data_IF_502639043613
#
_entry.id   IF_502639043613
#
_cell.length_a   1.000
_cell.length_b   1.000
_cell.length_c   1.000
_cell.angle_alpha   90.00
_cell.angle_beta   90.00
_cell.angle_gamma   90.00
#
_symmetry.space_group_name_H-M   'P 1'
#
loop_
_entity.id
_entity.type
_entity.pdbx_description
1 polymer ?
#
# COMPACT_ATOMS: atom_id res chain seq x y z
N UNK A 1 8.80 11.32 25.99
CA UNK A 1 9.19 11.74 26.76
C UNK A 1 10.79 12.07 26.12
N UNK A 2 11.21 13.66 25.99
CA UNK A 2 12.75 14.24 25.67
C UNK A 2 13.69 14.45 26.74
N UNK A 3 14.74 13.95 26.20
CA UNK A 3 15.74 13.98 27.52
C UNK A 3 17.03 14.81 26.72
N UNK A 4 18.47 15.04 27.26
CA UNK A 4 19.60 15.79 26.91
C UNK A 4 19.83 14.68 25.69
N UNK A 5 20.06 13.26 26.45
CA UNK A 5 20.53 12.02 25.54
C UNK A 5 20.21 11.40 24.20
N UNK A 6 18.64 11.88 23.98
CA UNK A 6 17.70 11.25 23.77
C UNK A 6 16.06 11.51 23.86
N UNK A 7 15.60 10.22 23.10
CA UNK A 7 13.79 10.60 23.27
C UNK A 7 13.47 9.31 23.41
N UNK A 8 12.39 9.46 24.36
CA UNK A 8 11.61 8.00 24.32
C UNK A 8 10.20 8.32 23.65
N UNK A 9 9.85 7.43 22.95
CA UNK A 9 9.01 7.37 22.27
C UNK A 9 7.90 5.95 22.02
N UNK A 10 6.63 6.04 22.47
CA UNK A 10 5.66 4.81 22.63
C UNK A 10 5.53 4.18 21.12
N UNK A 11 5.73 3.22 21.14
CA UNK A 11 5.49 1.85 19.76
C UNK A 11 4.06 1.81 19.78
N UNK A 12 3.46 2.63 18.43
CA UNK A 12 1.89 1.97 18.64
C UNK A 12 1.61 1.15 18.17
N UNK A 13 2.68 0.35 17.64
CA UNK A 13 2.16 -0.64 17.20
C UNK A 13 2.25 -2.34 17.44
N UNK A 14 3.20 -1.70 19.33
CA UNK A 14 3.58 -2.69 20.03
C UNK A 14 2.93 -1.84 21.13
N UNK A 15 1.52 -2.26 21.63
CA UNK A 15 0.85 -1.51 22.89
C UNK A 15 1.75 -1.53 24.33
N UNK A 16 2.43 -0.74 25.34
CA UNK A 16 3.10 -1.21 26.23
C UNK A 16 4.89 -1.20 25.95
N UNK A 17 5.48 -0.98 24.58
CA UNK A 17 6.65 -0.90 24.18
C UNK A 17 7.00 0.45 24.19
N UNK A 18 7.91 0.48 24.84
CA UNK A 18 8.96 1.64 24.84
C UNK A 18 9.58 2.05 23.53
N UNK A 19 10.27 2.75 22.84
CA UNK A 19 10.98 2.72 22.01
C UNK A 19 12.30 4.07 23.11
N UNK A 20 13.35 3.69 22.57
CA UNK A 20 14.37 4.79 22.79
C UNK A 20 14.89 5.42 21.39
N UNK A 21 15.47 6.61 21.43
CA UNK A 21 16.13 7.20 20.30
C UNK A 21 17.11 8.03 21.21
N UNK A 22 18.43 7.37 20.49
CA UNK A 22 19.87 7.95 21.08
C UNK A 22 20.01 9.34 20.32
N UNK A 23 20.60 10.52 21.02
CA UNK A 23 20.26 11.47 20.17
C UNK A 23 21.74 11.62 18.47
N UNK A 24 22.17 10.29 18.50
CA UNK A 24 22.89 10.53 17.29
C UNK A 24 22.09 9.51 16.39
N UNK A 25 21.09 9.51 16.48
CA UNK A 25 19.92 8.83 15.66
C UNK A 25 18.57 9.05 15.64
N UNK A 26 18.98 10.37 15.64
CA UNK A 26 17.85 11.54 15.01
C UNK A 26 17.89 11.53 13.64
N UNK A 27 18.80 12.46 13.83
CA UNK A 27 19.47 13.31 12.33
C UNK A 27 20.84 12.68 11.90
N UNK A 28 21.05 12.60 10.75
CA UNK A 28 22.41 12.86 10.18
C UNK A 28 23.09 13.99 10.25
N UNK A 29 22.50 14.56 10.27
CA UNK A 29 23.00 16.75 10.61
C UNK A 29 23.76 16.52 12.48
N UNK A 30 24.37 17.32 12.76
CA UNK A 30 24.61 17.66 13.78
C UNK A 30 23.63 18.30 14.91
N UNK A 31 22.59 17.64 15.72
CA UNK A 31 21.46 17.85 16.72
C UNK A 31 21.82 18.88 17.71
N UNK A 32 21.54 20.19 17.48
CA UNK A 32 21.61 21.19 18.46
C UNK A 32 20.29 20.94 19.44
N UNK A 33 19.16 20.90 19.12
CA UNK A 33 18.00 21.13 19.76
C UNK A 33 16.68 19.62 19.27
N UNK A 34 16.74 18.70 20.35
CA UNK A 34 15.62 17.20 19.76
C UNK A 34 14.00 17.93 19.08
N UNK A 35 13.82 19.13 19.96
CA UNK A 35 12.31 19.46 19.60
C UNK A 35 12.36 19.77 18.29
N UNK A 36 13.36 20.54 17.08
CA UNK A 36 13.20 20.81 15.81
C UNK A 36 12.90 19.37 14.96
N UNK A 37 13.17 18.21 15.42
CA UNK A 37 12.54 16.98 14.98
C UNK A 37 11.89 16.16 15.19
N UNK A 38 11.85 16.08 16.74
CA UNK A 38 10.53 15.04 17.39
C UNK A 38 10.21 16.28 18.00
N UNK A 39 8.50 16.06 17.87
CA UNK A 39 7.35 16.56 18.85
C UNK A 39 6.83 16.03 19.69
N UNK A 40 5.81 16.60 20.50
CA UNK A 40 5.27 15.59 21.83
C UNK A 40 4.13 15.26 20.83
N UNK A 41 3.66 14.21 20.79
CA UNK A 41 2.42 13.86 20.14
C UNK A 41 2.83 13.51 18.64
N UNK A 42 3.21 13.90 18.00
CA UNK A 42 4.05 13.50 16.69
C UNK A 42 4.19 12.14 16.46
N UNK A 43 3.28 11.61 15.28
CA UNK A 43 3.77 10.40 15.08
C UNK A 43 4.91 10.00 13.88
N UNK A 44 6.10 9.29 13.93
CA UNK A 44 6.91 8.87 13.04
C UNK A 44 7.41 7.77 12.30
N UNK A 45 8.15 7.39 11.64
CA UNK A 45 8.66 6.21 12.01
C UNK A 45 9.95 5.74 11.90
N UNK A 46 10.26 4.56 12.45
CA UNK A 46 11.10 4.63 12.81
C UNK A 46 12.17 2.95 12.88
N UNK A 47 13.02 2.79 12.61
CA UNK A 47 14.18 1.53 12.22
C UNK A 47 14.44 0.83 13.38
N UNK A 48 13.84 -0.17 13.77
CA UNK A 48 14.02 -1.15 15.17
C UNK A 48 15.67 -1.25 14.84
N UNK A 49 16.63 -0.97 16.04
CA UNK A 49 17.69 -1.52 16.07
C UNK A 49 18.13 -2.66 16.83
N UNK A 50 17.68 -2.82 17.89
CA UNK A 50 17.94 -3.32 19.15
C UNK A 50 16.43 -3.87 19.98
N UNK A 51 15.78 -4.95 20.87
CA UNK A 51 14.64 -5.30 21.63
C UNK A 51 15.63 -5.98 22.78
N UNK A 52 14.97 -4.96 23.50
CA UNK A 52 15.30 -6.26 24.91
C UNK A 52 13.58 -7.06 25.28
N UNK A 53 13.24 -7.96 25.84
CA UNK A 53 12.35 -8.40 25.47
C UNK A 53 11.74 -8.30 26.56
N UNK A 54 12.55 -8.02 28.34
CA UNK A 54 12.51 -8.22 29.40
C UNK A 54 11.65 -6.81 30.20
N UNK A 55 12.55 -6.15 29.20
CA UNK A 55 12.04 -4.09 29.89
C UNK A 55 10.97 -3.90 28.84
N UNK A 56 10.75 -4.50 28.01
CA UNK A 56 9.63 -4.04 26.72
C UNK A 56 10.13 -2.96 26.40
N UNK A 57 11.69 -2.82 25.82
CA UNK A 57 12.12 -1.74 25.37
C UNK A 57 12.87 -2.15 23.95
N UNK A 58 12.88 -1.16 22.95
CA UNK A 58 13.42 -1.17 22.10
C UNK A 58 14.28 0.27 21.83
N UNK A 59 15.83 0.12 20.93
CA UNK A 59 16.40 1.43 20.38
C UNK A 59 15.90 1.23 19.27
N UNK A 60 15.29 2.40 18.51
CA UNK A 60 15.12 2.69 17.24
C UNK A 60 15.67 4.19 17.39
N UNK A 61 15.66 4.23 15.53
CA UNK A 61 16.52 5.55 14.68
C UNK A 61 15.34 5.72 13.81
N UNK A 62 15.72 7.33 13.80
CA UNK A 62 15.46 8.00 12.54
C UNK A 62 15.43 8.18 11.47
N UNK A 63 17.09 8.43 11.67
CA UNK A 63 18.04 8.58 10.47
C UNK A 63 18.45 7.26 9.52
N UNK A 64 17.94 6.21 10.03
CA UNK A 64 18.18 4.73 9.51
C UNK A 64 16.93 4.70 8.52
N UNK A 65 15.68 5.48 8.56
CA UNK A 65 14.73 5.09 7.61
C UNK A 65 14.94 5.54 6.61
N UNK A 66 14.94 5.35 5.43
CA UNK A 66 15.18 5.88 4.12
C UNK A 66 13.59 6.32 3.65
N UNK A 67 13.58 7.44 2.27
CA UNK A 67 12.12 7.66 1.82
C UNK A 67 10.99 6.14 1.67
N UNK A 68 12.03 5.47 1.02
CA UNK A 68 10.78 4.11 0.43
C UNK A 68 10.29 3.51 1.82
N UNK A 69 11.25 3.15 3.07
CA UNK A 69 10.71 2.32 4.33
C UNK A 69 9.39 3.82 4.75
N UNK A 70 9.84 4.63 5.16
CA UNK A 70 8.99 5.58 5.13
C UNK A 70 6.96 5.56 4.42
N UNK A 71 7.63 5.72 3.76
CA UNK A 71 6.45 5.96 2.66
C UNK A 71 5.59 4.59 2.96
N UNK A 72 6.41 3.39 2.61
CA UNK A 72 5.69 1.76 2.76
C UNK A 72 5.26 1.40 4.22
N UNK A 73 5.60 1.81 5.22
CA UNK A 73 5.24 1.72 6.62
C UNK A 73 4.09 2.44 7.06
N UNK A 74 3.88 3.79 6.24
CA UNK A 74 2.59 4.89 6.41
C UNK A 74 1.43 3.94 5.82
N UNK A 75 1.91 3.81 4.75
CA UNK A 75 1.09 3.24 3.73
C UNK A 75 0.19 2.06 5.04
N UNK A 76 1.32 0.98 5.15
CA UNK A 76 0.99 0.08 5.87
C UNK A 76 0.01 0.30 7.37
N UNK A 77 0.88 1.41 7.82
CA UNK A 77 -0.28 1.80 9.38
C UNK A 77 -1.15 2.45 9.18
N UNK A 78 -1.66 3.05 8.06
CA UNK A 78 -2.97 4.00 7.33
C UNK A 78 -4.22 2.48 7.18
N UNK A 79 -3.49 1.37 6.34
CA UNK A 79 -4.14 0.26 6.00
C UNK A 79 -5.00 -0.44 6.95
N UNK A 80 -3.78 -0.57 8.48
CA UNK A 80 -4.16 -1.13 9.43
C UNK A 80 -5.14 -0.73 10.35
N UNK A 81 -5.06 1.08 10.73
CA UNK A 81 -6.35 1.75 11.22
C UNK A 81 -7.31 1.64 10.29
N UNK A 82 -7.80 1.53 9.35
CA UNK A 82 -9.03 1.16 8.30
C UNK A 82 -9.42 -0.12 8.80
N UNK A 83 -8.49 -1.40 9.01
CA UNK A 83 -9.17 -2.34 9.42
C UNK A 83 -9.86 -2.26 10.68
N UNK A 84 -8.86 -1.72 11.38
CA UNK A 84 -9.47 -1.90 12.66
C UNK A 84 -10.46 -0.64 13.14
N UNK A 85 -10.71 0.24 12.13
CA UNK A 85 -11.82 0.98 12.33
C UNK A 85 -13.31 0.11 11.51
N UNK A 86 -12.93 -0.79 10.98
CA UNK A 86 -13.80 -1.82 10.51
C UNK A 86 -14.44 -2.90 11.38
N UNK A 87 -13.48 -3.67 12.29
CA UNK A 87 -13.43 -4.41 13.36
C UNK A 87 -13.68 -3.41 14.51
N UNK A 88 -13.69 -2.82 14.74
CA UNK A 88 -14.25 -1.61 15.81
C UNK A 88 -15.96 -1.18 16.16
N UNK A 89 -16.33 -0.77 14.84
CA UNK A 89 -17.50 -0.84 14.39
C UNK A 89 -18.07 -1.73 14.15
N UNK A 90 -17.79 -3.21 13.71
CA UNK A 90 -18.30 -4.20 13.67
C UNK A 90 -18.87 -4.67 14.94
N UNK A 91 -17.73 -4.19 15.84
CA UNK A 91 -17.94 -5.17 17.11
C UNK A 91 -18.89 -4.26 17.99
N UNK A 92 -18.67 -2.98 17.70
CA UNK A 92 -19.96 -2.33 18.66
C UNK A 92 -21.12 -2.20 17.94
N UNK A 93 -21.19 -2.74 16.80
CA UNK A 93 -22.74 -2.23 16.03
C UNK A 93 -23.45 -3.58 16.22
N UNK A 94 -22.56 -4.99 16.07
CA UNK A 94 -22.77 -6.28 16.03
C UNK A 94 -23.62 -6.69 17.76
N UNK A 95 -22.85 -5.86 18.73
CA UNK A 95 -23.29 -6.38 20.06
C UNK A 95 -22.18 -7.16 20.60
N UNK A 96 -21.14 -7.95 19.65
CA UNK A 96 -19.84 -8.47 19.98
C UNK A 96 -18.69 -8.10 20.43
N UNK A 97 -18.16 -8.85 21.18
CA UNK A 97 -16.70 -8.39 21.63
C UNK A 97 -15.83 -8.74 21.09
N UNK A 98 -14.82 -8.03 21.38
CA UNK A 98 -13.57 -7.64 20.42
C UNK A 98 -12.73 -8.85 20.09
N UNK A 99 -12.60 -9.65 21.00
CA UNK A 99 -12.30 -11.25 21.51
C UNK A 99 -13.00 -12.04 20.30
N UNK A 100 -14.55 -11.77 19.96
CA UNK A 100 -15.44 -12.97 19.20
C UNK A 100 -14.90 -12.41 17.79
N UNK A 101 -14.92 -11.26 17.57
CA UNK A 101 -14.60 -10.52 16.00
C UNK A 101 -13.05 -10.87 15.73
N UNK A 102 -12.39 -11.07 16.98
CA UNK A 102 -10.92 -11.21 16.44
C UNK A 102 -10.64 -13.21 15.70
N UNK A 103 -11.92 -13.70 17.15
CA UNK A 103 -11.52 -15.28 17.10
C UNK A 103 -12.18 -15.51 15.44
N UNK A 104 -13.19 -14.71 14.78
CA UNK A 104 -13.93 -15.19 14.00
C UNK A 104 -13.00 -14.49 12.30
N UNK A 105 -12.65 -13.03 12.11
CA UNK A 105 -11.92 -12.55 11.18
C UNK A 105 -10.40 -12.59 11.60
N UNK A 106 -9.78 -12.22 12.82
CA UNK A 106 -8.14 -11.91 13.01
C UNK A 106 -7.35 -13.39 12.30
N UNK A 107 -7.98 -14.37 13.83
CA UNK A 107 -7.12 -15.50 13.69
C UNK A 107 -7.05 -15.82 12.65
N UNK A 108 -8.26 -16.23 11.79
CA UNK A 108 -8.10 -17.34 11.07
C UNK A 108 -7.79 -16.68 9.84
N UNK A 109 -7.61 -14.93 9.70
CA UNK A 109 -6.83 -14.60 8.28
C UNK A 109 -5.47 -14.92 8.99
N UNK A 110 -5.11 -14.82 9.99
CA UNK A 110 -3.17 -14.64 10.20
C UNK A 110 -3.13 -16.58 10.37
N UNK A 111 -4.24 -17.20 10.41
CA UNK A 111 -3.68 -18.69 10.37
C UNK A 111 -3.48 -18.83 8.81
N UNK A 112 -3.87 -18.17 7.80
CA UNK A 112 -3.53 -18.47 6.08
C UNK A 112 -2.49 -17.03 5.80
N UNK A 113 -1.95 -16.76 6.49
CA UNK A 113 -1.05 -15.58 6.31
C UNK A 113 -1.75 -14.67 5.00
N UNK A 114 -2.14 -14.19 5.73
CA UNK A 114 -3.63 -13.15 4.70
C UNK A 114 -3.61 -11.93 5.97
N UNK A 115 -3.27 -10.58 4.77
CA UNK A 115 -3.81 -9.48 5.67
C UNK A 115 -5.45 -9.33 5.58
N UNK A 116 -5.97 -9.04 6.48
CA UNK A 116 -7.30 -8.49 6.58
C UNK A 116 -8.16 -7.39 5.36
N UNK A 117 -6.65 -6.17 5.26
CA UNK A 117 -7.09 -5.25 4.44
C UNK A 117 -7.01 -5.65 2.62
N UNK A 118 -6.34 -6.44 2.47
CA UNK A 118 -6.61 -7.70 0.97
C UNK A 118 -7.54 -7.73 1.01
N UNK A 119 -7.99 -8.99 1.84
CA UNK A 119 -9.21 -9.44 1.79
C UNK A 119 -10.19 -8.85 2.05
N UNK A 120 -10.42 -7.35 2.64
CA UNK A 120 -11.41 -6.57 2.35
C UNK A 120 -11.36 -5.92 0.94
N UNK A 121 -10.27 -5.77 0.51
CA UNK A 121 -10.30 -5.04 -1.05
C UNK A 121 -10.95 -6.10 -2.13
N UNK A 122 -9.99 -7.73 -1.90
CA UNK A 122 -10.80 -8.95 -2.59
C UNK A 122 -12.82 -9.12 -2.43
N UNK A 123 -13.05 -8.52 -1.18
CA UNK A 123 -14.87 -8.69 -0.96
C UNK A 123 -15.33 -7.74 -1.35
N UNK A 124 -14.48 -6.07 -1.74
CA UNK A 124 -15.05 -5.25 -2.31
C UNK A 124 -14.82 -5.37 -4.24
N UNK A 125 -14.26 -6.21 -4.33
CA UNK A 125 -14.16 -6.42 -5.97
C UNK A 125 -14.69 -7.74 -6.17
N UNK A 126 -15.04 -9.06 -5.46
CA UNK A 126 -15.97 -9.83 -6.11
C UNK A 126 -17.73 -9.81 -5.31
N UNK A 127 -17.45 -8.89 -4.43
CA UNK A 127 -19.02 -8.63 -3.22
C UNK A 127 -18.99 -10.23 -2.54
N UNK A 128 -18.32 -10.86 -2.56
CA UNK A 128 -18.67 -12.35 -1.53
C UNK A 128 -17.36 -12.16 -0.58
N UNK A 129 -18.15 -12.66 0.82
CA UNK A 129 -17.40 -12.92 1.60
C UNK A 129 -16.57 -14.57 1.50
N UNK A 130 -15.44 -14.56 1.93
CA UNK A 130 -14.35 -15.88 2.01
C UNK A 130 -15.57 -16.48 3.00
N UNK A 131 -15.56 -18.14 2.46
CA UNK A 131 -16.13 -18.96 3.11
C UNK A 131 -15.28 -19.19 4.73
N UNK A 132 -13.83 -18.77 4.65
CA UNK A 132 -13.93 -19.11 5.83
C UNK A 132 -13.98 -18.16 6.54
N UNK A 133 -14.53 -16.99 6.38
CA UNK A 133 -15.30 -16.51 7.53
C UNK A 133 -16.80 -16.62 8.04
N UNK A 134 -16.88 -17.55 9.19
CA UNK A 134 -17.97 -17.87 9.82
C UNK A 134 -18.75 -17.02 10.60
N UNK A 135 -19.63 -16.25 9.99
CA UNK A 135 -20.89 -15.23 9.86
C UNK A 135 -21.87 -15.66 9.79
N UNK A 136 -22.64 -14.88 11.02
CA UNK A 136 -24.48 -15.09 10.86
C UNK A 136 -24.65 -14.20 9.42
N UNK A 137 -26.02 -14.48 8.89
CA UNK A 137 -26.25 -13.02 7.94
C UNK A 137 -25.98 -11.89 8.04
N UNK A 138 -26.58 -11.65 9.38
CA UNK A 138 -26.89 -10.13 9.53
C UNK A 138 -25.80 -9.41 9.71
N UNK A 139 -24.48 -10.13 10.69
CA UNK A 139 -23.19 -10.03 10.69
C UNK A 139 -22.54 -9.62 8.93
N UNK A 140 -22.42 -10.89 8.30
CA UNK A 140 -22.04 -10.36 7.09
C UNK A 140 -22.63 -9.45 6.12
N UNK A 141 -23.87 -8.93 6.47
CA UNK A 141 -24.73 -8.08 6.00
C UNK A 141 -24.00 -6.24 6.22
N UNK A 142 -23.63 -6.36 7.39
CA UNK A 142 -23.00 -5.28 8.53
C UNK A 142 -21.65 -5.49 8.19
N UNK A 143 -20.99 -6.08 8.09
CA UNK A 143 -19.05 -5.90 7.43
C UNK A 143 -19.17 -5.61 6.53
N UNK A 144 -19.79 -6.44 5.20
CA UNK A 144 -20.13 -5.84 3.90
C UNK A 144 -20.61 -4.10 3.60
N UNK A 145 -21.22 -3.60 4.32
CA UNK A 145 -21.82 -2.17 4.50
C UNK A 145 -20.44 -1.63 5.23
N UNK A 146 -19.70 -1.93 6.31
CA UNK A 146 -18.52 -1.17 6.89
C UNK A 146 -17.68 -1.55 6.11
N UNK A 147 -17.23 -2.44 5.43
CA UNK A 147 -15.86 -2.44 4.65
C UNK A 147 -16.36 -1.00 3.21
N UNK A 148 -17.34 -1.40 2.75
CA UNK A 148 -17.99 -0.66 1.93
C UNK A 148 -17.50 0.83 1.89
N UNK A 149 -18.10 0.99 3.34
CA UNK A 149 -18.03 2.53 3.71
C UNK A 149 -16.57 3.07 4.11
N UNK A 150 -15.73 2.42 5.24
CA UNK A 150 -14.79 2.46 5.58
C UNK A 150 -13.53 2.13 4.50
N UNK A 151 -12.86 0.73 3.55
CA UNK A 151 -12.40 0.81 2.92
C UNK A 151 -12.56 1.65 1.59
N UNK A 152 -12.01 3.06 1.03
CA UNK A 152 -11.75 3.27 0.29
C UNK A 152 -10.79 3.01 -0.47
N UNK A 153 -11.76 2.68 -1.83
CA UNK A 153 -10.95 2.71 -3.54
C UNK A 153 -10.43 4.15 -3.67
N UNK A 154 -9.95 4.68 -2.70
CA UNK A 154 -9.12 6.07 -3.40
C UNK A 154 -8.45 5.71 -4.80
N UNK A 155 -8.67 6.02 -5.55
CA UNK A 155 -7.25 5.28 -7.07
C UNK A 155 -7.23 6.73 -7.32
N UNK A 156 -6.16 6.65 -7.55
CA UNK A 156 -4.86 8.10 -8.35
C UNK A 156 -5.23 7.49 -9.53
N UNK A 157 -5.95 8.15 -10.50
CA UNK A 157 -5.55 7.71 -11.86
C UNK A 157 -4.60 8.89 -12.78
N UNK A 158 -3.29 7.95 -12.75
CA UNK A 158 -2.25 8.40 -13.72
C UNK A 158 -2.23 8.14 -15.11
N UNK A 159 -2.54 9.34 -16.16
CA UNK A 159 -1.98 9.39 -17.40
C UNK A 159 -0.46 9.77 -18.17
N UNK A 160 -0.49 8.57 -18.74
CA UNK A 160 0.57 8.78 -19.79
C UNK A 160 0.61 8.69 -21.53
N UNK A 161 0.95 9.05 -22.19
CA UNK A 161 0.98 8.27 -23.89
C UNK A 161 2.25 7.85 -23.86
N UNK A 162 2.19 6.86 -24.35
CA UNK A 162 2.80 5.56 -24.60
C UNK A 162 2.90 5.86 -26.76
N UNK A 163 3.86 6.41 -27.23
CA UNK A 163 3.81 6.28 -29.22
C UNK A 163 4.47 4.82 -29.09
N UNK A 164 4.00 4.17 -29.91
CA UNK A 164 4.39 2.88 -31.18
C UNK A 164 4.52 2.76 -32.16
N UNK A 165 5.38 2.87 -32.91
CA UNK A 165 5.07 2.14 -34.49
C UNK A 165 6.28 1.23 -34.99
N UNK A 166 5.75 -0.01 -35.62
CA UNK A 166 6.25 -0.62 -36.14
C UNK A 166 5.95 -0.94 -37.58
N UNK A 167 6.91 -0.58 -38.52
CA UNK A 167 7.01 -0.50 -40.12
C UNK A 167 6.96 -1.72 -40.70
N UNK A 168 6.78 -2.72 -40.51
CA UNK A 168 6.77 -4.04 -40.84
C UNK A 168 5.34 -4.59 -41.39
N UNK A 169 4.86 -5.26 -42.30
CA UNK A 169 3.06 -5.61 -42.58
C UNK A 169 2.61 -5.55 -41.40
N UNK A 170 2.75 -6.59 -40.45
CA UNK A 170 2.53 -7.31 -39.11
C UNK A 170 2.75 -6.19 -38.29
N UNK A 171 2.58 -4.88 -38.04
CA UNK A 171 2.59 -4.26 -37.32
C UNK A 171 1.42 -3.66 -36.29
N UNK A 172 0.55 -4.40 -36.60
CA UNK A 172 -0.44 -4.15 -35.97
C UNK A 172 -0.68 -5.63 -34.77
N UNK A 173 -0.37 -6.19 -35.53
CA UNK A 173 -0.25 -7.67 -34.76
C UNK A 173 0.63 -7.74 -33.52
N UNK A 174 1.96 -6.79 -33.59
CA UNK A 174 3.12 -6.20 -32.66
C UNK A 174 2.38 -5.63 -31.48
N UNK A 175 1.96 -4.49 -31.73
CA UNK A 175 1.18 -3.68 -31.15
C UNK A 175 0.25 -3.66 -30.12
N UNK A 176 -0.48 -5.30 -30.42
CA UNK A 176 -1.90 -5.56 -29.73
C UNK A 176 -1.06 -6.57 -29.11
N UNK A 177 0.32 -7.89 -29.09
CA UNK A 177 0.52 -8.40 -28.69
C UNK A 177 1.63 -7.64 -27.22
N UNK A 178 1.94 -6.20 -27.42
CA UNK A 178 2.91 -4.86 -26.64
C UNK A 178 1.87 -5.05 -25.59
N UNK A 179 0.40 -4.48 -25.96
CA UNK A 179 -0.75 -3.90 -24.96
C UNK A 179 -1.09 -5.05 -24.24
N UNK A 180 -1.72 -6.04 -24.92
CA UNK A 180 -1.50 -7.35 -24.28
C UNK A 180 -0.20 -7.92 -22.89
N UNK A 181 0.74 -7.73 -23.11
CA UNK A 181 1.59 -7.96 -22.40
C UNK A 181 1.93 -6.83 -21.01
N UNK A 182 1.58 -5.73 -21.64
CA UNK A 182 1.70 -4.26 -21.03
C UNK A 182 0.45 -4.55 -19.69
N UNK A 183 -0.81 -4.86 -20.01
CA UNK A 183 -2.20 -5.18 -19.14
C UNK A 183 -1.56 -6.04 -18.26
N UNK A 184 -0.46 -7.19 -18.33
CA UNK A 184 -0.26 -8.10 -17.37
C UNK A 184 0.56 -8.13 -16.59
N UNK A 185 0.56 -6.40 -16.49
CA UNK A 185 0.98 -5.92 -15.04
C UNK A 185 0.62 -5.72 -14.28
N UNK A 186 -1.13 -5.50 -14.14
CA UNK A 186 -1.53 -5.16 -13.13
C UNK A 186 -2.10 -6.10 -12.11
N UNK A 187 -1.96 -5.93 -10.68
CA UNK A 187 -2.01 -6.42 -8.88
C UNK A 187 -3.65 -6.10 -8.99
N UNK A 188 -3.78 -6.77 -7.61
CA UNK A 188 -4.70 -6.95 -6.73
C UNK A 188 -5.37 -5.28 -6.57
N UNK A 189 -6.58 -5.09 -7.24
CA UNK A 189 -7.00 -3.63 -6.76
C UNK A 189 -6.31 -2.41 -7.39
N UNK A 190 -5.63 -2.72 -8.46
CA UNK A 190 -5.03 -1.95 -9.34
C UNK A 190 -5.72 -2.19 -10.73
N UNK A 191 -6.10 -1.16 -11.44
CA UNK A 191 -6.77 -0.94 -13.04
C UNK A 191 -5.79 -0.30 -13.98
N UNK A 192 -5.76 -1.45 -15.10
CA UNK A 192 -4.82 -0.75 -16.30
C UNK A 192 -5.53 -0.49 -17.55
N UNK A 193 -5.91 0.85 -18.30
CA UNK A 193 -6.52 0.48 -19.78
C UNK A 193 -5.46 1.40 -20.60
N UNK A 194 -5.22 0.84 -21.74
CA UNK A 194 -4.41 1.62 -22.70
C UNK A 194 -5.41 1.69 -24.40
N UNK A 195 -5.67 2.83 -23.85
CA UNK A 195 -6.78 3.17 -25.83
C UNK A 195 -5.85 4.05 -26.75
N UNK A 196 -6.46 3.51 -27.87
CA UNK A 196 -5.71 3.99 -29.13
C UNK A 196 -6.57 5.77 -28.96
N UNK A 197 -5.78 6.59 -28.84
CA UNK A 197 -5.80 8.18 -29.38
C UNK A 197 -5.92 8.32 -31.00
N UNK A 198 -4.94 7.39 -31.59
CA UNK A 198 -4.82 8.00 -33.10
C UNK A 198 -3.01 7.36 -33.47
N UNK A 199 -2.56 7.01 -34.06
CA UNK A 199 -1.10 6.59 -34.69
C UNK A 199 -0.38 7.53 -34.62
N UNK A 200 0.49 7.13 -34.20
CA UNK A 200 0.83 6.04 -33.11
C UNK A 200 0.76 5.98 -31.41
N UNK A 201 0.19 6.82 -31.52
CA UNK A 201 0.11 7.47 -30.00
C UNK A 201 -1.58 6.99 -29.62
N UNK A 202 -1.03 6.00 -28.03
CA UNK A 202 -1.42 4.94 -26.90
C UNK A 202 -2.02 5.85 -25.52
N UNK A 203 -3.27 5.71 -25.14
CA UNK A 203 -2.96 6.88 -23.61
C UNK A 203 -3.10 5.28 -22.43
N UNK A 204 -2.38 5.37 -21.26
CA UNK A 204 -1.89 4.75 -20.63
C UNK A 204 -2.74 5.23 -19.67
N UNK A 205 -4.03 4.72 -18.75
CA UNK A 205 -4.22 4.82 -17.83
C UNK A 205 -4.11 3.93 -16.73
N UNK A 206 -3.61 4.62 -15.40
CA UNK A 206 -3.73 3.59 -14.68
C UNK A 206 -3.98 4.21 -13.18
N UNK A 207 -4.77 3.00 -12.69
CA UNK A 207 -5.24 3.30 -11.32
C UNK A 207 -4.76 2.38 -9.87
N UNK A 208 -4.64 2.83 -9.04
CA UNK A 208 -3.83 2.25 -7.84
C UNK A 208 -4.39 3.39 -6.81
N UNK A 209 -4.17 2.60 -5.20
CA UNK A 209 -4.03 3.27 -4.29
C UNK A 209 -3.30 4.26 -3.75
N UNK A 210 -2.19 4.47 -4.52
CA UNK A 210 -1.50 5.92 -4.55
C UNK A 210 -0.53 6.13 -5.00
N UNK A 211 -0.26 7.38 -5.14
CA UNK A 211 0.09 7.86 -6.74
C UNK A 211 1.91 7.49 -6.74
N UNK A 212 2.51 7.10 -5.80
CA UNK A 212 3.87 6.35 -6.10
C UNK A 212 3.31 5.28 -6.44
N UNK A 213 2.27 4.12 -6.13
CA UNK A 213 2.08 3.12 -6.81
C UNK A 213 1.70 2.96 -8.19
N UNK A 214 0.67 4.44 -8.38
CA UNK A 214 0.86 4.48 -9.77
C UNK A 214 1.58 4.54 -11.14
N UNK A 215 2.69 5.24 -10.47
CA UNK A 215 3.67 5.81 -11.07
C UNK A 215 4.48 4.32 -11.35
N UNK A 216 4.87 4.00 -10.20
CA UNK A 216 5.76 2.65 -10.30
C UNK A 216 5.02 1.52 -11.46
N UNK A 217 3.61 1.18 -11.43
CA UNK A 217 2.93 0.17 -12.03
C UNK A 217 2.51 1.26 -13.77
N UNK A 218 2.95 2.76 -14.03
CA UNK A 218 2.68 3.26 -14.83
C UNK A 218 3.62 2.89 -15.99
N UNK A 219 5.00 3.40 -15.15
CA UNK A 219 6.32 2.69 -15.75
C UNK A 219 6.95 1.14 -16.46
N UNK A 220 6.00 0.44 -15.48
CA UNK A 220 6.19 -1.19 -15.85
C UNK A 220 5.70 -1.72 -16.67
N UNK A 221 4.36 -1.44 -16.99
CA UNK A 221 3.43 -1.31 -17.88
C UNK A 221 4.01 -0.91 -19.08
N UNK A 222 4.89 0.21 -19.45
CA UNK A 222 5.00 1.37 -20.40
C UNK A 222 6.47 0.33 -20.92
N UNK A 223 7.21 -0.36 -20.17
CA UNK A 223 8.61 -1.18 -20.03
C UNK A 223 7.77 -2.03 -21.15
N UNK A 224 7.04 -2.71 -20.58
CA UNK A 224 6.59 -4.21 -21.03
C UNK A 224 6.12 -3.53 -22.12
N UNK A 225 5.73 -2.76 -22.51
CA UNK A 225 5.33 -2.69 -24.36
C UNK A 225 6.39 -2.10 -25.08
N UNK A 226 7.67 -1.31 -24.59
CA UNK A 226 8.41 -0.61 -25.26
C UNK A 226 9.38 -2.20 -25.25
N UNK A 227 9.32 -2.95 -24.55
CA UNK A 227 10.14 -4.31 -24.67
C UNK A 227 9.57 -4.97 -26.26
N UNK A 228 8.43 -4.99 -26.08
CA UNK A 228 7.70 -6.08 -27.26
C UNK A 228 7.86 -5.18 -28.66
N UNK A 229 7.79 -3.95 -28.72
CA UNK A 229 7.94 -2.88 -29.66
C UNK A 229 9.42 -2.98 -30.49
N UNK A 230 9.94 -2.78 -29.10
CA UNK A 230 11.88 -2.57 -29.68
C UNK A 230 12.22 -4.35 -30.91
N UNK A 231 11.74 -5.12 -29.63
CA UNK A 231 12.47 -6.50 -30.17
C UNK A 231 11.63 -7.01 -31.44
N UNK A 232 10.97 -6.06 -31.66
CA UNK A 232 9.95 -6.60 -32.97
C UNK A 232 10.68 -5.31 -34.09
N UNK A 233 12.01 -4.69 -34.05
CA UNK A 233 12.35 -3.15 -34.64
C UNK A 233 11.62 -2.14 -34.81
N UNK A 234 10.57 -1.97 -33.99
CA UNK A 234 9.61 -0.66 -34.01
C UNK A 234 10.49 0.54 -32.79
N UNK A 235 10.24 1.69 -32.96
CA UNK A 235 9.83 2.97 -32.47
C UNK A 235 9.24 2.79 -30.93
N UNK A 236 9.39 3.12 -29.86
CA UNK A 236 8.93 3.34 -28.98
C UNK A 236 9.48 4.00 -28.37
N UNK A 237 8.09 5.18 -27.13
CA UNK A 237 8.48 6.30 -26.19
C UNK A 237 7.27 7.20 -25.25
N UNK A 238 7.54 6.95 -24.22
CA UNK A 238 6.74 6.95 -23.24
C UNK A 238 7.32 8.52 -23.02
N UNK A 239 6.21 9.06 -22.65
CA UNK A 239 5.26 10.91 -22.95
C UNK A 239 4.76 11.16 -21.48
N UNK A 240 5.26 11.24 -20.42
CA UNK A 240 4.82 12.07 -19.60
C UNK A 240 3.59 12.85 -19.35
N UNK A 241 2.74 13.61 -19.26
CA UNK A 241 1.37 14.54 -19.07
C UNK A 241 1.95 15.06 -17.86
#
# INVERSE_FOLDING_TARGET
RVERYGVYVDLVEYPGWEGFVHISEISLKWVRNIRDYLRERQKEVFKVLRMNMDAKQADVSLRRVSKKERTQKLLEWKRTQRVMRVLHLLAERSGRSPEEIDSMLVKPAAKRNLTLYDVFLDILDSGKLPSWMKLDKDLSQLLLELIKKEIKLKKVALKATLKLSVASGNGVEVIRKAIKEGLKAAGRGENISITAIGSPRYLIRVEADEESRARELLEKVAERCIKVVKEAGGKAELVMG
#
